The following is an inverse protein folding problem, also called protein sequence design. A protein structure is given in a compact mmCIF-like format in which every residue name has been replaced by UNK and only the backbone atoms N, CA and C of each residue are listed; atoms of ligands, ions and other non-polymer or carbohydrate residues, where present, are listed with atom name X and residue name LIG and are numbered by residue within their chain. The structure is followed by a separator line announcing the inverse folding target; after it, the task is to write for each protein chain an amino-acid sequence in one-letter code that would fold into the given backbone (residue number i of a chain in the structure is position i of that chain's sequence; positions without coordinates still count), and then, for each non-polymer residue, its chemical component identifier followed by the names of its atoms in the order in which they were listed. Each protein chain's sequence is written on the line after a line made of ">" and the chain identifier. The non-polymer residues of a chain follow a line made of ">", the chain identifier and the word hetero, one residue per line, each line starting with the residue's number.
data_IF_536027488338
#
_entry.id   IF_536027488338
#
_cell.length_a   1.000
_cell.length_b   1.000
_cell.length_c   1.000
_cell.angle_alpha   90.00
_cell.angle_beta   90.00
_cell.angle_gamma   90.00
#
_symmetry.space_group_name_H-M   'P 1'
#
loop_
_entity.id
_entity.type
_entity.pdbx_description
1 polymer ?
#
# COMPACT_ATOMS: atom_id res chain seq x y z
N UNK A 1 16.30 57.50 15.08
CA UNK A 1 15.82 58.54 16.80
C UNK A 1 15.41 56.70 17.22
N UNK A 2 15.63 55.62 17.98
CA UNK A 2 15.01 55.04 18.55
C UNK A 2 14.28 53.93 17.93
N UNK A 3 13.71 52.79 18.12
CA UNK A 3 14.12 52.07 20.20
C UNK A 3 13.88 50.57 19.24
N UNK A 4 14.91 49.47 18.89
CA UNK A 4 15.79 48.69 20.37
C UNK A 4 14.11 47.40 20.92
N UNK A 5 14.16 46.77 20.82
CA UNK A 5 13.60 45.68 21.81
C UNK A 5 14.13 44.29 21.24
N UNK A 6 14.93 43.92 22.18
CA UNK A 6 15.44 42.38 22.29
C UNK A 6 14.60 41.06 22.49
N UNK A 7 14.22 39.96 22.40
CA UNK A 7 13.19 38.71 22.75
C UNK A 7 14.34 37.65 22.84
N UNK A 8 15.05 37.47 23.68
CA UNK A 8 15.52 36.14 24.16
C UNK A 8 14.96 35.46 24.93
N UNK A 9 14.92 34.29 24.38
CA UNK A 9 14.37 33.39 25.34
C UNK A 9 15.50 32.48 25.30
N UNK A 10 16.58 32.32 26.19
CA UNK A 10 17.00 31.19 26.75
C UNK A 10 16.41 30.25 27.13
N UNK A 11 16.86 29.20 26.44
CA UNK A 11 17.91 28.08 27.38
C UNK A 11 16.69 27.17 29.08
N UNK A 12 16.64 25.76 28.61
CA UNK A 12 16.41 24.79 29.36
C UNK A 12 17.15 23.92 28.53
N UNK A 13 18.37 23.45 28.41
CA UNK A 13 18.56 21.67 28.49
C UNK A 13 18.80 21.73 29.87
N UNK A 14 18.44 20.30 30.25
CA UNK A 14 18.59 19.93 31.76
C UNK A 14 19.23 18.16 31.19
N UNK A 15 20.06 17.98 32.11
CA UNK A 15 21.08 16.31 32.10
C UNK A 15 20.66 15.83 32.97
N UNK A 16 21.34 14.48 32.43
CA UNK A 16 21.80 13.35 33.58
C UNK A 16 20.43 12.52 34.07
N UNK A 17 20.96 11.30 33.78
CA UNK A 17 21.63 10.17 34.50
C UNK A 17 21.68 9.98 36.15
N UNK A 18 20.43 8.91 35.88
CA UNK A 18 20.65 7.91 37.22
C UNK A 18 19.34 7.02 37.24
N UNK A 19 19.46 5.83 37.24
CA UNK A 19 20.07 5.13 38.20
C UNK A 19 20.04 3.41 38.00
N UNK A 20 21.12 2.90 37.48
CA UNK A 20 21.30 1.45 37.97
C UNK A 20 21.37 0.90 39.26
N UNK A 21 19.88 -0.19 39.64
CA UNK A 21 20.10 -0.54 41.13
C UNK A 21 19.62 -2.05 40.64
N UNK A 22 20.72 -2.31 40.86
CA UNK A 22 21.12 -4.10 41.47
C UNK A 22 20.07 -4.74 42.82
N UNK A 23 19.41 -5.73 42.45
CA UNK A 23 19.02 -6.60 43.66
C UNK A 23 18.86 -7.80 42.88
N UNK A 24 19.65 -8.68 42.53
CA UNK A 24 19.65 -9.98 43.36
C UNK A 24 18.81 -10.98 43.81
N UNK A 25 18.73 -11.96 43.12
CA UNK A 25 18.33 -13.10 43.84
C UNK A 25 17.38 -13.57 44.54
N UNK A 26 16.64 -14.23 44.13
CA UNK A 26 15.75 -15.42 44.35
C UNK A 26 15.70 -16.93 43.25
N UNK A 27 16.93 -18.03 43.26
CA UNK A 27 16.46 -19.03 43.50
C UNK A 27 15.69 -19.48 43.99
N UNK A 28 14.30 -20.21 42.97
CA UNK A 28 13.87 -21.61 43.58
C UNK A 28 13.22 -22.32 42.01
N UNK A 29 14.45 -23.38 42.34
CA UNK A 29 14.12 -24.97 41.81
C UNK A 29 12.48 -24.76 41.29
N UNK A 30 11.78 -25.57 40.38
CA UNK A 30 10.78 -25.89 39.94
C UNK A 30 11.10 -27.16 38.43
N UNK A 31 10.53 -28.26 39.19
CA UNK A 31 11.08 -29.51 38.72
C UNK A 31 11.04 -29.47 37.41
N UNK A 32 11.47 -30.82 36.59
CA UNK A 32 11.55 -30.99 35.50
C UNK A 32 10.05 -31.95 35.56
N UNK A 33 9.29 -31.53 34.32
CA UNK A 33 8.21 -31.99 33.91
C UNK A 33 8.79 -32.21 31.96
N UNK A 34 9.11 -33.02 31.63
CA UNK A 34 9.90 -33.71 30.66
C UNK A 34 8.23 -33.93 29.87
N UNK A 35 7.75 -32.90 28.82
CA UNK A 35 6.50 -33.77 28.23
C UNK A 35 7.10 -33.84 26.87
N UNK A 36 7.27 -34.98 26.71
CA UNK A 36 7.47 -35.83 24.84
C UNK A 36 6.63 -36.12 24.50
N UNK A 37 6.25 -34.80 23.46
CA UNK A 37 5.32 -34.72 22.33
C UNK A 37 6.33 -35.42 20.95
N UNK A 38 5.29 -36.27 21.25
CA UNK A 38 5.58 -37.17 19.84
C UNK A 38 5.26 -36.09 18.89
N UNK A 39 6.45 -35.89 18.09
CA UNK A 39 6.43 -35.37 17.01
C UNK A 39 6.01 -36.20 15.77
N UNK A 40 4.37 -36.68 15.49
CA UNK A 40 4.06 -37.37 14.37
C UNK A 40 4.77 -36.37 12.89
N UNK A 41 5.54 -36.63 12.94
CA UNK A 41 6.31 -36.04 11.18
C UNK A 41 4.85 -36.74 10.18
N UNK A 42 4.14 -35.97 9.60
CA UNK A 42 3.52 -36.45 8.47
C UNK A 42 4.81 -36.85 7.23
N UNK A 43 5.04 -38.37 6.43
CA UNK A 43 6.00 -37.91 5.54
C UNK A 43 5.31 -36.66 4.16
N UNK A 44 6.52 -36.24 4.18
CA UNK A 44 6.29 -34.76 3.30
C UNK A 44 6.42 -35.80 1.75
N UNK A 45 5.06 -35.80 1.27
CA UNK A 45 4.82 -36.34 0.05
C UNK A 45 6.26 -35.66 -0.99
N UNK A 46 6.92 -36.03 -1.93
CA UNK A 46 7.49 -36.03 -2.85
C UNK A 46 6.82 -35.40 -3.63
N UNK A 47 6.87 -34.49 -3.93
CA UNK A 47 6.02 -33.84 -5.29
C UNK A 47 7.05 -33.45 -6.58
N UNK A 48 7.24 -35.02 -7.00
CA UNK A 48 8.32 -35.17 -8.20
C UNK A 48 7.72 -34.76 -9.36
N UNK A 49 7.43 -33.54 -9.49
CA UNK A 49 6.64 -33.10 -11.23
C UNK A 49 6.51 -31.14 -10.76
N UNK A 50 7.71 -30.78 -10.05
CA UNK A 50 7.86 -29.08 -10.03
C UNK A 50 8.87 -28.76 -11.30
N UNK A 51 9.51 -29.55 -12.20
CA UNK A 51 10.41 -29.41 -13.43
C UNK A 51 9.39 -28.57 -14.60
N UNK A 52 8.10 -28.76 -14.82
CA UNK A 52 7.86 -28.62 -15.78
C UNK A 52 6.55 -27.63 -15.98
N UNK A 53 6.74 -26.66 -15.20
CA UNK A 53 6.03 -25.26 -15.13
C UNK A 53 7.07 -23.88 -15.81
N UNK A 54 7.46 -24.17 -17.33
CA UNK A 54 8.07 -23.45 -17.99
C UNK A 54 7.12 -22.19 -17.98
N UNK A 55 6.91 -21.67 -17.17
CA UNK A 55 5.74 -20.23 -17.28
C UNK A 55 6.67 -19.15 -18.61
N UNK A 56 6.21 -19.59 -20.07
CA UNK A 56 6.88 -18.86 -20.91
C UNK A 56 6.41 -17.32 -20.65
N UNK A 57 7.32 -16.54 -19.69
CA UNK A 57 7.12 -15.34 -19.41
C UNK A 57 7.07 -14.37 -21.25
N UNK A 58 7.39 -14.66 -21.97
CA UNK A 58 7.15 -14.06 -23.15
C UNK A 58 5.71 -13.72 -23.61
N UNK A 59 4.87 -14.71 -23.47
CA UNK A 59 3.11 -14.62 -23.64
C UNK A 59 2.42 -13.79 -22.54
N UNK A 60 2.89 -13.25 -21.27
CA UNK A 60 2.72 -12.48 -20.04
C UNK A 60 2.93 -11.04 -20.75
N UNK A 61 2.13 -10.70 -21.76
CA UNK A 61 2.69 -8.96 -22.09
C UNK A 61 2.51 -8.79 -23.14
N UNK A 62 2.00 -8.72 -24.21
CA UNK A 62 1.85 -8.59 -25.56
C UNK A 62 0.01 -8.50 -25.87
N UNK A 63 -0.63 -7.69 -24.71
CA UNK A 63 -2.14 -7.34 -25.54
C UNK A 63 -1.82 -5.98 -26.21
N UNK A 64 -2.06 -6.34 -27.96
CA UNK A 64 -0.84 -5.42 -28.42
C UNK A 64 -2.54 -4.59 -28.91
N UNK A 65 -2.08 -3.17 -29.23
CA UNK A 65 -1.87 -1.83 -29.61
C UNK A 65 -3.73 -1.65 -29.88
N UNK A 66 -4.65 -2.15 -29.21
CA UNK A 66 -5.70 -1.81 -29.14
C UNK A 66 -5.79 -0.46 -28.48
N UNK A 67 -6.04 0.60 -28.98
CA UNK A 67 -6.17 1.83 -28.49
C UNK A 67 -7.22 2.08 -27.22
N UNK A 68 -6.62 2.24 -26.28
CA UNK A 68 -7.14 2.08 -24.76
C UNK A 68 -8.04 3.00 -25.02
N UNK A 69 -9.44 2.45 -24.27
CA UNK A 69 -10.61 3.80 -24.16
C UNK A 69 -10.20 4.47 -23.70
N UNK A 70 -11.02 6.06 -23.91
CA UNK A 70 -10.64 6.54 -22.55
C UNK A 70 -11.78 6.70 -21.26
N UNK A 71 -10.80 6.88 -20.21
CA UNK A 71 -11.51 6.62 -18.88
C UNK A 71 -12.30 7.82 -19.08
N UNK A 72 -12.66 8.87 -19.25
CA UNK A 72 -13.72 9.80 -19.21
C UNK A 72 -15.45 9.39 -19.80
N UNK A 73 -15.04 8.47 -20.83
CA UNK A 73 -15.88 7.75 -21.60
C UNK A 73 -16.24 6.52 -20.36
N UNK A 74 -15.51 5.72 -19.57
CA UNK A 74 -15.36 4.46 -18.76
C UNK A 74 -16.62 4.68 -17.66
N UNK A 75 -15.84 6.48 -17.03
CA UNK A 75 -16.19 6.59 -15.65
C UNK A 75 -17.22 7.59 -16.10
N UNK A 76 -18.73 7.61 -15.97
CA UNK A 76 -20.04 8.40 -16.25
C UNK A 76 -19.82 9.57 -15.38
N UNK A 77 -20.72 10.58 -15.91
CA UNK A 77 -20.54 11.48 -14.69
C UNK A 77 -20.94 11.88 -13.48
N UNK A 78 -21.85 10.64 -13.33
CA UNK A 78 -22.14 10.51 -12.12
C UNK A 78 -21.37 9.96 -10.99
N UNK A 79 -20.46 8.95 -11.68
CA UNK A 79 -19.71 8.46 -10.61
C UNK A 79 -18.60 9.22 -10.62
N UNK A 80 -18.34 9.85 -11.88
CA UNK A 80 -17.17 11.05 -11.50
C UNK A 80 -17.32 12.01 -10.32
N UNK A 81 -18.29 12.45 -10.19
CA UNK A 81 -19.09 13.18 -9.16
C UNK A 81 -19.25 12.62 -7.70
N UNK A 82 -19.25 11.31 -7.34
CA UNK A 82 -19.05 10.28 -6.25
C UNK A 82 -17.54 10.41 -6.10
N UNK A 83 -17.10 9.48 -6.89
CA UNK A 83 -15.31 9.91 -6.66
C UNK A 83 -14.81 11.09 -6.07
N UNK A 84 -15.44 12.07 -7.19
CA UNK A 84 -14.80 13.49 -6.63
C UNK A 84 -15.16 13.72 -4.88
N UNK A 85 -16.60 13.47 -4.72
CA UNK A 85 -17.01 13.89 -3.18
C UNK A 85 -16.33 12.91 -1.98
N UNK A 86 -15.99 11.56 -2.63
CA UNK A 86 -15.83 10.40 -1.67
C UNK A 86 -14.14 10.47 -1.23
N UNK A 87 -12.85 10.17 -2.50
CA UNK A 87 -11.62 10.02 -2.78
C UNK A 87 -11.12 11.35 -3.02
N UNK A 88 -11.71 12.47 -3.49
CA UNK A 88 -11.03 13.65 -3.78
C UNK A 88 -11.49 14.73 -2.81
N UNK A 89 -12.45 14.43 -1.95
CA UNK A 89 -12.74 15.55 -0.75
C UNK A 89 -13.20 16.83 -1.29
N UNK A 90 -13.51 17.22 -2.77
CA UNK A 90 -14.00 17.93 -4.19
C UNK A 90 -12.67 18.26 -4.61
N UNK A 91 -11.59 17.77 -4.43
CA UNK A 91 -10.30 18.32 -5.36
C UNK A 91 -11.13 18.17 -7.08
N UNK A 92 -11.42 18.91 -7.36
CA UNK A 92 -11.55 18.48 -9.01
C UNK A 92 -10.34 18.85 -9.74
N UNK A 93 -9.04 19.39 -9.14
CA UNK A 93 -7.67 19.47 -9.98
C UNK A 93 -7.08 17.99 -9.72
N UNK A 94 -7.19 17.97 -8.85
CA UNK A 94 -6.71 16.18 -8.39
C UNK A 94 -6.92 15.43 -9.01
N UNK A 95 -8.14 15.46 -9.08
CA UNK A 95 -9.16 14.16 -9.93
C UNK A 95 -8.24 14.27 -11.46
N UNK A 96 -8.86 15.20 -12.21
CA UNK A 96 -7.88 15.48 -13.77
C UNK A 96 -6.79 15.25 -13.54
N UNK A 97 -5.69 15.57 -12.72
CA UNK A 97 -4.20 15.19 -12.70
C UNK A 97 -4.26 13.65 -13.06
N UNK A 98 -4.74 13.37 -11.66
CA UNK A 98 -4.71 11.74 -12.01
C UNK A 98 -5.22 10.84 -12.75
N UNK A 99 -6.43 11.32 -13.63
CA UNK A 99 -6.74 10.87 -14.72
C UNK A 99 -6.38 10.84 -15.84
N UNK A 100 -5.28 12.37 -16.21
CA UNK A 100 -4.09 12.21 -16.97
C UNK A 100 -3.26 11.40 -17.17
N UNK A 101 -2.63 11.46 -15.81
CA UNK A 101 -1.84 10.31 -15.53
C UNK A 101 -1.82 8.85 -16.10
N UNK A 102 -3.41 8.43 -15.54
CA UNK A 102 -3.71 7.40 -16.19
C UNK A 102 -3.99 7.05 -17.33
N UNK A 103 -4.32 7.98 -18.03
CA UNK A 103 -4.51 8.20 -19.55
C UNK A 103 -2.78 7.17 -20.50
N UNK A 104 -2.01 8.18 -19.79
CA UNK A 104 -0.96 7.82 -20.56
C UNK A 104 -0.31 6.70 -19.94
N UNK A 105 -1.00 6.25 -19.12
CA UNK A 105 -0.41 4.70 -18.37
C UNK A 105 -0.50 3.38 -19.10
N UNK A 106 1.04 2.93 -20.19
CA UNK A 106 0.99 1.77 -20.88
C UNK A 106 -0.06 0.79 -20.84
N UNK A 107 0.20 0.41 -19.49
CA UNK A 107 -0.42 -1.17 -19.19
C UNK A 107 -0.87 -1.02 -17.63
N UNK A 108 -1.95 -2.04 -17.11
CA UNK A 108 -2.36 -1.62 -15.86
C UNK A 108 -1.56 -1.89 -14.47
N UNK A 109 0.00 -2.48 -14.66
CA UNK A 109 1.24 -2.49 -13.73
C UNK A 109 1.47 -1.09 -13.46
N UNK A 110 1.62 -0.26 -14.42
CA UNK A 110 1.94 1.40 -14.11
C UNK A 110 0.67 1.80 -13.92
N UNK A 111 -0.49 1.90 -14.40
CA UNK A 111 -1.59 2.38 -13.88
C UNK A 111 -1.64 2.54 -12.37
N UNK A 112 -1.72 0.91 -12.09
CA UNK A 112 -2.16 0.55 -10.52
C UNK A 112 -0.84 1.21 -9.60
N UNK A 113 0.56 0.90 -9.48
CA UNK A 113 1.49 1.98 -9.33
C UNK A 113 1.25 3.44 -8.97
N UNK A 114 0.70 3.76 -10.18
CA UNK A 114 0.43 5.50 -9.73
C UNK A 114 -0.86 5.75 -8.95
N UNK A 115 -1.68 4.53 -9.07
CA UNK A 115 -2.93 4.62 -8.33
C UNK A 115 -2.91 4.18 -6.71
N UNK A 116 -1.60 3.29 -6.70
CA UNK A 116 -1.46 3.11 -5.11
C UNK A 116 -0.49 4.20 -4.66
N UNK A 117 0.73 4.56 -5.02
CA UNK A 117 1.19 6.07 -4.89
C UNK A 117 0.38 7.59 -4.25
N UNK A 118 -0.51 7.41 -5.41
CA UNK A 118 -2.27 8.47 -5.28
C UNK A 118 -2.50 7.99 -3.70
N UNK A 119 -2.82 6.95 -3.33
CA UNK A 119 -3.76 6.48 -2.16
C UNK A 119 -2.71 6.51 -1.24
N UNK A 120 -1.47 6.44 -0.94
CA UNK A 120 -0.47 6.67 -0.52
C UNK A 120 -0.30 7.72 -0.03
N UNK A 121 -0.21 8.79 -0.35
CA UNK A 121 -0.11 10.28 -0.89
C UNK A 121 -1.06 11.05 0.14
N UNK A 122 -2.75 10.33 -0.58
CA UNK A 122 -3.41 11.30 0.22
C UNK A 122 -4.34 10.21 1.83
N UNK A 123 -3.62 9.58 1.71
CA UNK A 123 -3.87 8.74 3.11
C UNK A 123 -5.09 8.23 3.07
N UNK A 124 -6.01 7.75 1.60
CA UNK A 124 -6.72 6.97 1.26
C UNK A 124 -6.69 5.60 1.50
N UNK A 125 -7.60 4.86 2.48
CA UNK A 125 -7.27 2.99 2.48
C UNK A 125 -7.38 2.93 0.73
N UNK A 126 -6.77 1.84 0.22
CA UNK A 126 -6.66 1.56 -0.63
C UNK A 126 -7.71 -0.23 -0.93
N UNK A 127 -8.54 -0.54 0.50
CA UNK A 127 -9.19 -1.20 0.64
C UNK A 127 -10.41 -0.66 1.15
N UNK A 128 -10.80 0.46 1.36
CA UNK A 128 -12.02 1.50 1.25
C UNK A 128 -12.75 0.76 -0.54
N UNK A 129 -14.11 0.75 -0.57
CA UNK A 129 -14.87 0.54 -1.42
C UNK A 129 -15.07 1.43 -2.27
N UNK A 130 -15.02 2.88 -2.12
CA UNK A 130 -14.76 3.97 -3.25
C UNK A 130 -13.70 3.67 -3.79
N UNK A 131 -12.51 3.57 -3.11
CA UNK A 131 -11.18 3.21 -3.77
C UNK A 131 -10.86 1.74 -4.52
N UNK A 132 -11.41 0.72 -3.58
CA UNK A 132 -11.56 -0.25 -5.28
C UNK A 132 -12.10 -0.32 -6.21
N UNK A 133 -13.17 -0.09 -5.70
CA UNK A 133 -14.11 -0.01 -7.42
C UNK A 133 -13.79 1.59 -8.23
N UNK A 134 -13.13 2.68 -7.78
CA UNK A 134 -12.41 3.20 -8.44
C UNK A 134 -11.32 1.97 -9.49
N UNK A 135 -10.23 2.16 -8.68
CA UNK A 135 -9.05 0.90 -9.07
C UNK A 135 -10.30 0.21 -10.56
N UNK A 136 -10.96 -0.99 -10.18
CA UNK A 136 -11.89 -2.02 -10.72
C UNK A 136 -12.30 -0.90 -11.87
N UNK A 137 -12.63 0.28 -11.84
CA UNK A 137 -12.92 0.84 -12.89
C UNK A 137 -11.95 1.09 -14.04
N UNK A 138 -10.87 1.45 -13.74
CA UNK A 138 -9.57 1.50 -14.50
C UNK A 138 -8.85 0.19 -15.14
N UNK A 139 -8.99 -0.86 -14.24
CA UNK A 139 -8.81 -2.23 -14.18
C UNK A 139 -9.72 -2.97 -15.37
N UNK A 140 -10.60 -2.16 -15.86
CA UNK A 140 -11.42 -2.58 -16.75
C UNK A 140 -11.30 -2.04 -18.37
N UNK A 141 -10.34 -0.93 -17.91
CA UNK A 141 -9.93 -0.66 -19.20
C UNK A 141 -8.90 -1.32 -19.77
N UNK A 142 -7.89 -1.63 -18.98
CA UNK A 142 -7.09 -2.82 -19.81
C UNK A 142 -7.86 -4.53 -19.67
N UNK A 143 -8.44 -4.91 -19.03
CA UNK A 143 -8.90 -5.99 -19.11
C UNK A 143 -10.62 -5.95 -19.34
N UNK A 144 -11.23 -5.72 -20.38
CA UNK A 144 -12.54 -5.57 -20.61
C UNK A 144 -12.77 -6.92 -20.90
N UNK A 145 -13.58 -7.36 -20.05
CA UNK A 145 -14.41 -8.48 -20.00
C UNK A 145 -15.13 -8.79 -21.78
N UNK A 146 -14.72 -9.58 -22.64
CA UNK A 146 -15.39 -9.92 -23.86
C UNK A 146 -16.54 -10.99 -23.36
#
# INVERSE_FOLDING_TARGET
>A
MKAVRDGVFKSCCFTHEAAMCVVRTLRRKVSHFYFAKKEHVMPIRQFDDVDNFVINRSSIGQNGAQALQSLAVLISPQVRQQFLKKLFGGDVTGFDKLLAQLETAPNWSAAHHLLEQYFYRTRISPYNNDATQFSDIVYKRYFPKG
#
